data_IF_236190197044
#
_entry.id   IF_236190197044
#
_cell.length_a   1.000
_cell.length_b   1.000
_cell.length_c   1.000
_cell.angle_alpha   90.00
_cell.angle_beta   90.00
_cell.angle_gamma   90.00
#
_symmetry.space_group_name_H-M   'P 1'
#
loop_
_entity.id
_entity.type
_entity.pdbx_description
1 polymer ?
#
# COMPACT_ATOMS: atom_id res chain seq x y z
N UNK A 1 -27.13 12.87 -0.87
CA UNK A 1 -25.87 12.49 -1.12
C UNK A 1 -25.31 12.68 -0.31
N UNK A 2 -24.16 13.19 0.73
CA UNK A 2 -23.11 13.42 1.86
C UNK A 2 -24.52 13.70 2.84
N UNK A 3 -24.54 13.36 3.89
CA UNK A 3 -25.40 14.21 5.17
C UNK A 3 -24.47 14.77 6.17
N UNK A 4 -22.88 14.81 6.26
CA UNK A 4 -21.81 15.45 6.79
C UNK A 4 -20.69 16.20 6.19
N UNK A 5 -19.92 16.45 6.39
CA UNK A 5 -18.46 17.64 6.13
C UNK A 5 -17.64 16.36 5.76
N UNK A 6 -17.94 16.48 3.87
CA UNK A 6 -16.49 16.00 3.34
C UNK A 6 -15.13 15.89 3.59
N UNK A 7 -14.51 15.17 4.34
CA UNK A 7 -13.09 15.31 4.49
C UNK A 7 -12.11 15.14 3.68
N UNK A 8 -12.44 14.00 2.80
CA UNK A 8 -11.64 13.77 2.12
C UNK A 8 -12.24 13.70 0.22
N UNK A 9 -11.19 14.21 -0.72
CA UNK A 9 -11.79 13.40 -2.76
C UNK A 9 -10.94 12.96 -3.17
N UNK A 10 -11.12 11.91 -3.71
CA UNK A 10 -9.98 11.52 -5.26
C UNK A 10 -10.42 11.41 -6.18
N UNK A 11 -9.34 11.49 -7.18
CA UNK A 11 -10.27 11.17 -8.30
C UNK A 11 -9.44 9.84 -8.78
N UNK A 12 -10.00 9.23 -9.72
CA UNK A 12 -9.79 7.65 -10.19
C UNK A 12 -8.27 7.66 -11.23
N UNK A 13 -6.87 7.21 -11.08
CA UNK A 13 -6.68 7.84 -11.82
C UNK A 13 -6.59 6.75 -13.12
N UNK A 14 -7.29 5.76 -13.48
CA UNK A 14 -7.56 5.00 -14.31
C UNK A 14 -8.54 5.50 -14.90
N UNK A 15 -10.36 6.11 -14.80
CA UNK A 15 -11.40 6.82 -14.87
C UNK A 15 -11.36 8.14 -14.89
N UNK A 16 -11.33 8.90 -15.98
CA UNK A 16 -11.59 10.26 -16.22
C UNK A 16 -12.40 10.86 -15.37
N UNK A 17 -13.50 10.49 -15.00
CA UNK A 17 -15.17 10.74 -14.82
C UNK A 17 -15.59 10.82 -13.19
N UNK A 18 -14.49 9.66 -12.57
CA UNK A 18 -14.47 8.98 -11.53
C UNK A 18 -14.17 9.98 -10.43
N UNK A 19 -14.77 10.09 -9.30
CA UNK A 19 -14.07 10.99 -8.17
C UNK A 19 -14.89 10.06 -7.41
N UNK A 20 -13.80 9.88 -6.53
CA UNK A 20 -14.09 9.33 -4.72
C UNK A 20 -14.62 10.42 -3.81
N UNK A 21 -15.41 10.16 -2.94
CA UNK A 21 -15.98 11.22 -1.58
C UNK A 21 -15.85 10.08 -0.43
N UNK A 22 -15.01 10.97 0.85
CA UNK A 22 -15.08 10.44 2.30
C UNK A 22 -15.63 10.99 2.82
N UNK A 23 -16.84 11.07 3.86
CA UNK A 23 -17.43 12.15 4.65
C UNK A 23 -17.49 11.41 6.04
N UNK A 24 -17.89 12.54 7.01
CA UNK A 24 -17.88 12.68 8.37
C UNK A 24 -19.11 11.46 8.57
N UNK A 25 -19.99 11.72 7.97
CA UNK A 25 -21.41 10.23 7.80
C UNK A 25 -20.89 8.71 7.65
N UNK A 26 -19.45 8.55 7.88
CA UNK A 26 -19.08 6.90 7.95
C UNK A 26 -19.18 6.43 6.35
N UNK A 27 -19.23 7.54 5.80
CA UNK A 27 -19.41 6.90 3.77
C UNK A 27 -18.79 7.25 2.61
N UNK A 28 -18.60 6.56 1.87
CA UNK A 28 -17.40 6.65 0.75
C UNK A 28 -18.63 6.73 -0.26
N UNK A 29 -18.38 7.39 -1.14
CA UNK A 29 -19.53 7.41 -2.60
C UNK A 29 -18.05 7.68 -3.92
N UNK A 30 -18.64 7.46 -4.74
CA UNK A 30 -17.86 7.21 -6.27
C UNK A 30 -19.05 7.56 -7.08
N UNK A 31 -18.53 8.24 -8.00
CA UNK A 31 -19.20 9.55 -8.46
C UNK A 31 -18.62 9.40 -10.30
N UNK A 32 -19.65 9.04 -10.85
CA UNK A 32 -19.12 9.66 -12.56
C UNK A 32 -19.70 11.29 -12.58
N UNK A 33 -18.99 12.70 -12.15
CA UNK A 33 -19.43 13.92 -12.51
C UNK A 33 -20.12 14.12 -13.41
N UNK A 34 -20.55 13.66 -14.59
CA UNK A 34 -21.43 13.52 -15.83
C UNK A 34 -22.76 13.60 -15.73
N UNK A 35 -23.16 13.00 -14.49
CA UNK A 35 -24.57 11.95 -13.95
C UNK A 35 -24.79 13.50 -13.36
N UNK A 36 -26.36 13.52 -13.82
CA UNK A 36 -26.77 14.76 -13.33
C UNK A 36 -27.59 14.30 -11.66
N UNK A 37 -27.60 12.81 -11.46
CA UNK A 37 -28.48 12.69 -10.62
C UNK A 37 -27.47 11.37 -9.82
N UNK A 38 -27.60 11.05 -8.09
CA UNK A 38 -26.94 9.32 -7.82
C UNK A 38 -25.27 9.56 -7.87
N UNK A 39 -25.07 8.57 -6.96
CA UNK A 39 -23.73 8.43 -6.97
C UNK A 39 -23.23 6.89 -7.70
N UNK A 40 -22.69 6.44 -8.25
CA UNK A 40 -22.03 4.99 -8.65
C UNK A 40 -22.58 3.81 -7.71
N UNK A 41 -22.15 4.53 -6.84
CA UNK A 41 -22.23 3.04 -5.90
C UNK A 41 -21.59 3.95 -4.44
N UNK A 42 -22.04 3.33 -3.35
CA UNK A 42 -21.74 3.57 -1.97
C UNK A 42 -20.67 2.87 -1.16
N UNK A 43 -19.86 2.52 -0.62
CA UNK A 43 -19.04 1.51 -0.47
C UNK A 43 -19.54 0.60 1.11
N UNK A 44 -19.89 -0.62 1.18
CA UNK A 44 -20.20 -1.12 2.11
C UNK A 44 -19.47 -2.38 3.43
N UNK A 45 -18.68 -1.62 3.85
CA UNK A 45 -17.86 -2.78 5.03
C UNK A 45 -18.33 -4.01 5.47
N UNK A 46 -19.51 -4.70 5.19
CA UNK A 46 -19.91 -5.51 5.21
C UNK A 46 -20.52 -6.36 4.31
N UNK A 47 -20.21 -5.81 2.77
CA UNK A 47 -20.53 -6.71 1.43
C UNK A 47 -21.78 -7.00 1.04
N UNK A 48 -22.73 -6.09 2.03
CA UNK A 48 -24.09 -6.61 1.88
C UNK A 48 -24.84 -7.49 2.73
N UNK A 49 -23.96 -8.02 3.35
CA UNK A 49 -24.53 -9.30 4.61
C UNK A 49 -25.29 -9.04 5.82
N UNK A 50 -24.71 -7.69 6.56
CA UNK A 50 -25.14 -6.95 7.23
C UNK A 50 -26.91 -6.64 7.21
N UNK A 51 -27.39 -7.21 6.55
CA UNK A 51 -28.50 -6.25 5.93
C UNK A 51 -29.84 -6.46 6.65
N UNK A 52 -29.53 -6.43 8.07
CA UNK A 52 -30.12 -5.85 9.09
C UNK A 52 -30.04 -5.15 10.19
N UNK A 53 -29.03 -4.33 9.50
CA UNK A 53 -28.96 -2.87 10.25
C UNK A 53 -29.82 -1.71 9.69
N UNK A 54 -30.19 -0.84 10.51
CA UNK A 54 -31.29 -0.15 9.94
C UNK A 54 -30.91 0.95 9.20
N UNK A 55 -32.08 1.17 8.40
CA UNK A 55 -31.50 1.70 6.82
C UNK A 55 -30.58 3.17 7.19
N UNK A 56 -30.53 3.71 8.22
CA UNK A 56 -29.48 4.51 8.91
C UNK A 56 -27.52 4.30 8.70
N UNK A 57 -27.77 2.76 9.10
CA UNK A 57 -26.62 1.79 9.13
C UNK A 57 -25.85 1.57 7.96
N UNK A 58 -27.38 1.14 6.94
CA UNK A 58 -26.63 0.15 6.17
C UNK A 58 -25.56 1.24 4.83
N UNK A 59 -24.72 0.46 4.43
CA UNK A 59 -23.99 1.31 3.19
C UNK A 59 -22.99 1.83 3.97
N UNK A 60 -22.17 1.68 4.95
CA UNK A 60 -21.22 2.46 5.46
C UNK A 60 -19.40 2.00 5.54
N UNK A 61 -18.57 2.42 5.01
CA UNK A 61 -17.03 2.76 4.89
C UNK A 61 -16.26 2.09 5.86
N UNK A 62 -16.80 2.92 7.13
CA UNK A 62 -16.26 3.10 8.31
C UNK A 62 -16.92 3.39 9.94
N UNK A 63 -17.07 3.05 10.66
CA UNK A 63 -17.84 3.17 11.79
C UNK A 63 -17.69 4.07 12.79
N UNK A 64 -17.24 5.22 11.39
CA UNK A 64 -16.46 6.23 12.48
C UNK A 64 -15.95 7.40 11.25
N UNK A 65 -16.01 8.26 11.14
CA UNK A 65 -15.77 9.36 10.31
C UNK A 65 -14.98 8.95 8.93
N UNK A 66 -14.75 9.01 7.78
CA UNK A 66 -13.63 8.99 6.79
C UNK A 66 -13.47 9.78 5.94
N UNK A 67 -12.07 9.95 6.84
CA UNK A 67 -11.22 11.14 6.62
C UNK A 67 -9.68 11.05 5.38
N UNK A 68 -9.64 9.94 5.34
CA UNK A 68 -8.00 9.42 3.98
C UNK A 68 -8.68 8.21 3.13
N UNK A 69 -8.71 8.91 2.17
CA UNK A 69 -9.18 8.18 1.05
C UNK A 69 -7.73 8.13 -0.01
N UNK A 70 -7.23 7.35 -0.66
CA UNK A 70 -6.20 6.86 -1.79
C UNK A 70 -6.38 5.21 -2.83
N UNK A 71 -5.91 6.56 -4.06
CA UNK A 71 -6.39 4.74 -4.77
C UNK A 71 -5.23 4.26 -5.50
N UNK A 72 -5.15 3.36 -5.57
CA UNK A 72 -3.79 2.25 -5.94
C UNK A 72 -3.73 3.22 -7.50
N UNK A 73 -1.78 2.99 -7.69
CA UNK A 73 -1.78 3.36 -9.05
C UNK A 73 -2.28 2.80 -9.94
N UNK A 74 -2.81 1.63 -10.39
CA UNK A 74 -3.53 1.34 -11.25
C UNK A 74 -5.22 1.91 -11.31
N UNK A 75 -5.15 2.10 -10.28
CA UNK A 75 -6.92 2.27 -9.96
C UNK A 75 -7.49 1.35 -10.00
N UNK A 76 -7.32 0.31 -9.87
CA UNK A 76 -8.18 -1.43 -9.73
C UNK A 76 -9.04 -0.67 -8.18
N UNK A 77 -7.95 -0.65 -7.09
CA UNK A 77 -8.35 -0.33 -5.67
C UNK A 77 -8.70 1.12 -4.91
N UNK A 78 -9.12 0.51 -4.13
CA UNK A 78 -9.14 2.66 -2.86
C UNK A 78 -8.67 2.02 -1.68
N UNK A 79 -8.12 2.79 -1.23
CA UNK A 79 -7.78 2.87 0.39
C UNK A 79 -8.54 3.60 0.98
N UNK A 80 -8.87 3.32 2.06
CA UNK A 80 -10.27 4.33 2.85
C UNK A 80 -9.37 4.20 4.36
N UNK A 81 -9.46 5.64 5.27
CA UNK A 81 -9.00 5.20 6.74
C UNK A 81 -10.14 6.08 7.14
N UNK A 82 -10.38 5.50 8.48
CA UNK A 82 -11.94 6.09 9.07
C UNK A 82 -11.22 6.50 10.50
N UNK A 83 -11.88 7.43 11.70
CA UNK A 83 -11.92 7.20 12.78
C UNK A 83 -12.45 6.13 13.32
N UNK A 84 -12.48 5.02 12.64
CA UNK A 84 -12.75 3.72 14.09
C UNK A 84 -11.42 2.93 13.56
N UNK A 85 -10.07 3.72 13.81
CA UNK A 85 -8.67 3.08 13.71
C UNK A 85 -9.07 1.85 12.48
N UNK A 86 -9.88 2.03 11.33
CA UNK A 86 -9.26 0.89 10.22
C UNK A 86 -8.83 1.65 9.10
N UNK A 87 -8.06 0.80 7.94
CA UNK A 87 -7.79 0.86 6.90
C UNK A 87 -8.47 -0.44 6.33
N UNK A 88 -9.14 0.73 5.21
CA UNK A 88 -9.72 -1.11 4.47
C UNK A 88 -9.55 -0.42 2.65
N UNK A 89 -9.18 -1.82 1.93
CA UNK A 89 -9.04 -1.73 0.83
C UNK A 89 -9.71 -2.23 -0.29
N UNK A 90 -10.89 -1.80 -0.95
CA UNK A 90 -12.05 -1.85 -1.63
C UNK A 90 -11.47 -1.83 -3.41
N UNK A 91 -12.33 -2.95 -3.83
CA UNK A 91 -12.34 -3.20 -5.32
C UNK A 91 -13.37 -1.36 -5.82
N UNK A 92 -12.33 -0.84 -6.71
CA UNK A 92 -13.04 0.48 -7.45
C UNK A 92 -13.98 0.58 -7.91
N UNK A 93 -14.01 -0.70 -8.50
CA UNK A 93 -15.37 -0.71 -9.58
C UNK A 93 -16.55 -1.76 -9.31
N UNK A 94 -15.76 -2.75 -8.32
CA UNK A 94 -17.60 -3.42 -7.34
C UNK A 94 -18.22 -2.77 -6.16
N UNK A 95 -16.68 -1.75 -5.37
CA UNK A 95 -17.02 -1.32 -4.23
C UNK A 95 -16.78 -2.45 -3.51
N UNK A 96 -16.85 -3.90 -3.22
CA UNK A 96 -16.62 -5.15 -2.30
C UNK A 96 -15.25 -4.61 -1.77
N UNK A 97 -15.92 -4.11 -0.14
CA UNK A 97 -14.30 -4.81 0.97
C UNK A 97 -13.34 -6.10 0.44
N UNK A 98 -11.76 -5.83 0.30
CA UNK A 98 -11.34 -7.05 -0.25
C UNK A 98 -10.99 -7.86 1.25
N UNK A 99 -11.16 -7.32 2.34
CA UNK A 99 -11.08 -8.01 3.41
C UNK A 99 -9.54 -7.73 4.00
N UNK A 100 -8.51 -7.29 3.30
CA UNK A 100 -7.42 -7.27 3.68
C UNK A 100 -7.45 -6.79 4.91
N UNK A 101 -6.54 -7.36 6.01
CA UNK A 101 -6.25 -7.22 7.47
C UNK A 101 -5.28 -6.18 7.80
N UNK A 102 -5.48 -4.90 7.88
CA UNK A 102 -4.00 -3.72 8.75
C UNK A 102 -3.75 -3.70 10.10
N UNK A 103 -4.84 -4.47 10.66
CA UNK A 103 -4.62 -4.58 11.88
C UNK A 103 -5.43 -3.32 12.49
N UNK A 104 -5.01 -2.32 13.71
CA UNK A 104 -5.20 -1.29 14.33
C UNK A 104 -4.30 -0.33 13.53
N UNK A 105 -5.22 0.70 12.80
CA UNK A 105 -4.33 1.75 12.30
C UNK A 105 -5.52 2.83 12.71
N UNK A 106 -4.50 3.54 14.45
CA UNK A 106 -4.56 4.65 14.93
C UNK A 106 -5.13 5.90 14.28
N UNK A 107 -6.45 6.43 14.06
CA UNK A 107 -6.55 7.80 13.65
C UNK A 107 -7.90 8.68 14.08
N UNK A 108 -6.63 9.40 15.14
CA UNK A 108 -7.84 10.52 15.42
C UNK A 108 -8.10 11.88 14.95
N UNK A 109 -7.88 12.09 13.93
CA UNK A 109 -7.87 13.49 13.64
C UNK A 109 -9.19 14.13 12.80
N UNK A 110 -9.06 14.99 13.34
CA UNK A 110 -10.60 15.83 12.87
C UNK A 110 -10.26 16.47 11.36
N UNK A 111 -9.35 16.46 11.02
CA UNK A 111 -9.26 16.61 9.49
C UNK A 111 -9.25 15.72 8.85
N UNK A 112 -8.94 16.24 6.99
CA UNK A 112 -8.61 15.45 6.38
C UNK A 112 -6.99 14.46 6.52
N UNK A 113 -6.64 13.23 6.40
CA UNK A 113 -5.45 12.27 6.66
C UNK A 113 -5.18 12.34 5.34
N UNK A 114 -3.76 12.60 5.26
CA UNK A 114 -3.14 12.73 3.38
C UNK A 114 -2.02 11.86 3.93
N UNK A 115 -2.24 10.31 2.87
CA UNK A 115 -1.15 9.16 3.21
C UNK A 115 -0.89 9.09 1.57
N UNK A 116 -0.12 8.02 1.02
CA UNK A 116 0.75 7.81 0.05
C UNK A 116 0.65 6.14 -0.42
N UNK A 117 0.66 5.88 -1.60
CA UNK A 117 0.57 4.71 -1.83
C UNK A 117 1.84 4.82 -2.90
N UNK A 118 2.90 3.66 -2.66
CA UNK A 118 3.73 3.87 -3.50
C UNK A 118 3.69 2.80 -5.00
N UNK A 119 4.56 3.61 -6.32
CA UNK A 119 4.14 3.43 -7.43
C UNK A 119 5.49 2.44 -8.28
N UNK A 120 5.60 1.86 -9.17
CA UNK A 120 6.62 1.36 -9.94
C UNK A 120 7.96 0.81 -9.09
N UNK A 121 6.93 0.01 -7.92
CA UNK A 121 7.66 -0.84 -7.20
C UNK A 121 6.50 -2.80 -6.87
N UNK A 122 7.00 -3.63 -7.18
CA UNK A 122 6.71 -4.85 -6.38
C UNK A 122 6.92 -5.61 -5.26
N UNK A 123 6.46 -5.63 -3.81
CA UNK A 123 4.96 -4.97 -3.72
C UNK A 123 4.78 -3.76 -3.70
N UNK A 124 3.44 -3.34 -3.99
CA UNK A 124 3.00 -2.00 -3.48
C UNK A 124 2.70 -2.10 -2.10
N UNK A 125 2.77 -0.37 -1.67
CA UNK A 125 3.10 -0.03 0.26
C UNK A 125 1.81 1.03 -0.19
N UNK A 126 1.38 1.18 1.14
CA UNK A 126 0.72 1.73 1.59
C UNK A 126 1.52 2.93 2.72
N UNK A 127 1.44 3.98 2.77
CA UNK A 127 2.25 4.87 3.61
C UNK A 127 1.44 5.83 4.45
N UNK A 128 1.26 5.65 5.65
CA UNK A 128 0.24 5.75 6.78
C UNK A 128 0.63 6.91 7.42
N UNK A 129 0.22 7.81 7.76
CA UNK A 129 0.37 8.97 9.14
C UNK A 129 -0.12 8.57 10.21
N UNK A 130 0.61 8.05 11.72
CA UNK A 130 0.42 7.19 12.36
C UNK A 130 0.99 7.83 13.80
N UNK A 131 0.36 9.04 14.45
CA UNK A 131 0.66 9.84 15.72
C UNK A 131 2.17 10.40 15.31
N UNK A 132 3.32 9.84 15.75
CA UNK A 132 4.51 10.54 15.17
C UNK A 132 5.20 10.27 14.16
N UNK A 133 4.67 9.05 13.56
CA UNK A 133 5.52 8.21 12.78
C UNK A 133 4.68 7.79 11.36
N UNK A 134 5.36 7.27 10.48
CA UNK A 134 4.40 6.71 9.39
C UNK A 134 4.72 5.37 9.12
N UNK A 135 3.61 4.56 9.06
CA UNK A 135 3.25 2.77 9.54
C UNK A 135 3.59 2.60 7.99
N UNK A 136 4.31 1.56 7.37
CA UNK A 136 4.40 1.35 5.96
C UNK A 136 4.13 -0.45 6.03
N UNK A 137 2.46 -0.41 5.32
CA UNK A 137 1.66 -1.29 5.10
C UNK A 137 2.26 -2.06 3.56
N UNK A 138 2.49 -3.66 3.55
CA UNK A 138 1.76 -3.76 2.06
C UNK A 138 0.21 -3.50 1.63
N UNK A 139 -0.06 -3.20 0.56
CA UNK A 139 -1.32 -2.93 -0.13
C UNK A 139 -2.12 -4.08 0.16
N UNK A 140 -1.65 -5.46 -0.39
CA UNK A 140 -2.36 -6.58 -0.67
C UNK A 140 -2.69 -7.48 0.19
N UNK A 141 -1.45 -7.98 1.11
CA UNK A 141 -1.21 -8.35 2.11
C UNK A 141 -1.72 -8.09 3.42
N UNK A 142 -1.40 -6.35 3.50
CA UNK A 142 -1.78 -5.74 4.70
C UNK A 142 -0.52 -5.97 5.96
N UNK A 143 0.04 -6.46 5.47
CA UNK A 143 1.68 -6.92 6.72
C UNK A 143 1.97 -5.22 6.86
N UNK A 144 2.72 -5.20 7.87
CA UNK A 144 2.98 -3.88 8.61
C UNK A 144 4.38 -4.03 8.34
N UNK A 145 4.94 -3.19 7.25
CA UNK A 145 6.88 -3.86 7.15
C UNK A 145 7.41 -2.91 8.41
N UNK A 146 6.90 -1.80 8.85
CA UNK A 146 7.93 -0.76 9.36
C UNK A 146 7.29 0.66 9.73
N UNK A 147 7.45 1.43 10.94
CA UNK A 147 7.53 2.51 11.13
C UNK A 147 8.22 3.24 11.22
N UNK A 148 8.23 4.39 10.18
CA UNK A 148 9.21 5.59 9.93
C UNK A 148 9.09 6.30 10.98
N UNK A 149 9.96 6.61 12.04
CA UNK A 149 10.36 7.34 13.28
C UNK A 149 11.73 7.97 13.00
N UNK A 150 11.12 9.71 13.32
CA UNK A 150 12.15 10.63 13.13
C UNK A 150 11.09 12.31 13.80
N UNK A 151 9.93 12.70 13.37
CA UNK A 151 9.00 13.53 13.55
C UNK A 151 8.93 13.40 15.65
N UNK A 152 8.51 13.98 16.01
CA UNK A 152 8.57 14.71 17.39
C UNK A 152 6.97 14.89 17.62
N UNK A 153 6.22 15.20 16.97
CA UNK A 153 4.86 15.32 16.92
C UNK A 153 3.82 15.00 15.80
N UNK A 154 2.59 14.79 15.84
CA UNK A 154 1.88 14.14 14.96
C UNK A 154 2.04 14.60 13.97
N UNK A 155 2.60 13.31 12.85
CA UNK A 155 2.28 13.18 11.45
C UNK A 155 1.27 13.83 10.73
N UNK A 156 0.80 14.76 9.81
CA UNK A 156 -0.18 14.91 9.38
C UNK A 156 -0.40 15.20 7.61
N UNK A 157 0.69 14.35 6.97
CA UNK A 157 0.81 14.05 5.83
C UNK A 157 1.79 13.53 5.41
N UNK A 158 2.21 12.42 4.43
CA UNK A 158 2.78 12.33 3.13
C UNK A 158 3.20 12.34 1.84
N UNK A 159 4.04 12.25 1.16
CA UNK A 159 3.88 12.33 -0.10
C UNK A 159 5.36 10.91 -0.59
N UNK A 160 4.80 10.41 -1.57
CA UNK A 160 6.14 9.53 -2.26
C UNK A 160 6.16 9.72 -3.09
N UNK A 161 7.44 9.65 -3.79
CA UNK A 161 8.20 10.21 -4.47
C UNK A 161 8.78 9.13 -5.83
N UNK A 162 8.16 8.73 -6.97
CA UNK A 162 8.21 7.63 -7.81
C UNK A 162 9.59 6.77 -8.35
N UNK A 163 10.05 8.26 -8.28
CA UNK A 163 11.12 8.20 -9.63
C UNK A 163 12.40 8.09 -8.75
N UNK A 164 12.89 8.36 -7.47
CA UNK A 164 13.75 7.94 -6.47
C UNK A 164 13.48 7.04 -5.49
N UNK A 165 12.05 6.52 -5.15
CA UNK A 165 11.60 5.72 -4.16
C UNK A 165 11.74 6.35 -2.59
N UNK A 166 11.79 7.81 -2.78
CA UNK A 166 11.65 8.46 -1.81
C UNK A 166 10.44 8.72 -1.05
N UNK A 167 10.35 9.04 0.24
CA UNK A 167 8.89 9.60 1.05
C UNK A 167 9.65 10.93 1.54
N UNK A 168 8.26 11.47 1.51
CA UNK A 168 8.34 13.52 2.16
C UNK A 168 7.36 13.71 3.35
N UNK A 169 7.29 13.59 4.33
CA UNK A 169 6.39 14.08 5.48
C UNK A 169 6.52 15.11 6.14
N UNK A 170 5.25 15.86 6.52
CA UNK A 170 4.73 17.35 6.88
C UNK A 170 4.12 16.60 8.58
N UNK A 171 4.68 17.21 9.63
CA UNK A 171 4.18 16.99 10.95
C UNK A 171 3.79 18.15 11.60
N UNK A 172 3.52 18.01 12.50
CA UNK A 172 2.86 19.26 13.52
C UNK A 172 3.93 20.02 14.94
N UNK A 173 5.44 18.86 14.57
CA UNK A 173 6.43 19.75 14.74
C UNK A 173 7.18 20.44 13.87
N UNK A 174 6.34 21.28 13.02
CA UNK A 174 6.95 22.11 12.00
C UNK A 174 7.81 22.14 10.99
N UNK A 175 8.26 20.60 11.04
CA UNK A 175 9.56 19.86 9.78
C UNK A 175 8.49 19.24 8.63
N UNK A 176 9.41 19.08 7.55
CA UNK A 176 9.39 18.25 6.79
C UNK A 176 10.86 17.33 6.81
N UNK A 177 10.32 15.94 6.85
CA UNK A 177 11.45 14.96 6.92
C UNK A 177 11.58 14.18 5.22
N UNK A 178 12.44 14.15 5.17
CA UNK A 178 12.40 13.05 3.96
C UNK A 178 13.19 11.82 4.23
N UNK A 179 12.72 11.15 3.95
CA UNK A 179 12.99 9.54 3.83
C UNK A 179 13.51 9.03 2.64
N UNK A 180 14.84 8.18 2.88
CA UNK A 180 15.48 7.93 1.22
C UNK A 180 15.94 6.48 1.43
N UNK A 181 15.81 5.86 0.70
CA UNK A 181 16.09 4.12 0.61
C UNK A 181 17.42 4.52 1.20
N UNK A 182 17.88 3.38 1.85
CA UNK A 182 19.05 3.03 2.11
C UNK A 182 19.79 2.89 1.09
N UNK A 183 20.60 2.84 0.30
CA UNK A 183 22.15 2.45 -0.70
C UNK A 183 22.35 0.50 -0.27
N UNK A 184 21.98 -0.05 -0.70
CA UNK A 184 22.59 -1.69 -0.82
C UNK A 184 24.35 -1.42 -0.71
N UNK A 185 24.63 -1.99 0.44
CA UNK A 185 26.01 -2.03 0.17
C UNK A 185 25.71 -3.09 -0.84
N UNK A 186 27.18 -2.86 -2.02
CA UNK A 186 27.75 -4.02 -2.42
C UNK A 186 27.84 -5.54 -1.53
N UNK A 187 27.19 -6.18 -2.63
CA UNK A 187 27.13 -7.54 -2.30
C UNK A 187 28.66 -7.90 -2.56
N UNK A 188 30.41 -8.26 -1.62
CA UNK A 188 31.38 -8.48 -2.20
C UNK A 188 30.73 -9.60 -3.33
N UNK A 189 31.77 -9.53 -4.31
CA UNK A 189 31.90 -10.86 -5.46
C UNK A 189 32.63 -11.08 -4.97
N UNK A 190 32.76 -12.20 -3.89
CA UNK A 190 33.43 -13.03 -3.47
C UNK A 190 33.43 -14.39 -3.79
N UNK A 191 33.14 -15.00 -5.08
CA UNK A 191 33.01 -16.47 -5.14
C UNK A 191 34.63 -15.88 -6.04
N UNK A 192 35.62 -15.68 -5.29
CA UNK A 192 37.05 -16.39 -6.10
C UNK A 192 36.84 -17.96 -5.61
N UNK A 193 37.28 -18.58 -6.86
CA UNK A 193 37.37 -19.89 -7.31
C UNK A 193 38.22 -20.52 -5.85
N UNK A 194 37.62 -20.96 -4.88
CA UNK A 194 38.37 -21.72 -3.78
C UNK A 194 37.96 -22.97 -4.42
N UNK A 195 38.92 -23.31 -5.28
CA UNK A 195 39.83 -24.77 -5.51
C UNK A 195 38.69 -25.98 -4.78
N UNK A 196 38.22 -26.61 -5.48
CA UNK A 196 37.44 -27.75 -5.22
C UNK A 196 38.54 -29.00 -4.92
N UNK A 197 38.49 -29.26 -3.59
CA UNK A 197 39.51 -30.42 -3.40
C UNK A 197 39.38 -31.29 -4.37
N UNK A 198 40.74 -31.60 -4.94
CA UNK A 198 40.72 -32.51 -5.73
C UNK A 198 40.47 -33.99 -4.95
N UNK A 199 39.48 -34.58 -5.89
CA UNK A 199 39.04 -36.08 -5.62
C UNK A 199 40.57 -36.99 -6.14
N UNK A 200 40.46 -37.38 -5.08
CA UNK A 200 41.71 -38.64 -5.40
C UNK A 200 41.38 -39.92 -6.12
N UNK A 201 41.03 -39.55 -7.27
CA UNK A 201 40.65 -40.93 -8.26
C UNK A 201 41.36 -41.89 -7.71
N UNK A 202 41.09 -43.11 -7.07
CA UNK A 202 41.53 -44.39 -7.02
C UNK A 202 41.92 -45.25 -8.42
N UNK A 203 43.50 -45.44 -8.56
CA UNK A 203 44.04 -46.21 -9.79
C UNK A 203 43.06 -47.16 -10.75
N UNK A 204 42.33 -47.95 -10.09
CA UNK A 204 41.51 -49.00 -10.01
C UNK A 204 40.92 -49.22 -11.77
N UNK A 205 40.69 -48.12 -12.19
CA UNK A 205 40.33 -48.64 -13.38
C UNK A 205 41.06 -47.67 -14.75
N UNK A 206 42.18 -47.95 -14.78
CA UNK A 206 42.59 -47.48 -15.70
C UNK A 206 42.65 -48.25 -16.56
N UNK A 207 41.50 -48.47 -17.82
CA UNK A 207 41.49 -49.34 -18.85
C UNK A 207 41.98 -48.42 -20.03
N UNK A 208 43.45 -49.55 -20.65
CA UNK A 208 43.45 -49.68 -21.45
C UNK A 208 43.37 -49.83 -23.03
N UNK A 209 43.03 -48.79 -23.81
CA UNK A 209 42.38 -48.91 -24.99
C UNK A 209 42.62 -47.76 -25.86
N UNK A 210 43.02 -47.12 -26.68
CA UNK A 210 43.69 -47.43 -27.93
C UNK A 210 44.39 -46.49 -28.53
N UNK A 211 45.59 -46.78 -28.75
CA UNK A 211 46.46 -46.99 -29.84
C UNK A 211 46.58 -45.50 -31.14
N UNK A 212 47.58 -44.86 -31.20
CA UNK A 212 48.24 -45.10 -32.27
C UNK A 212 48.12 -44.11 -33.26
N UNK A 213 48.98 -43.45 -34.59
CA UNK A 213 50.33 -43.30 -34.64
C UNK A 213 50.69 -41.69 -34.65
N UNK A 214 51.86 -41.06 -34.58
CA UNK A 214 52.44 -41.00 -36.27
C UNK A 214 54.12 -40.09 -35.70
N UNK A 215 54.66 -40.22 -36.13
CA UNK A 215 55.88 -39.22 -36.66
C UNK A 215 57.38 -40.42 -35.42
N UNK A 216 58.09 -40.63 -37.14
CA UNK A 216 59.49 -41.20 -36.65
C UNK A 216 59.96 -42.32 -37.21
#
# INVERSE_FOLDING_TARGET
>A
GHRQEVLAVSWSPRHEYVLATGSADGRVKLWDVRRASGCLSTLDQYNGEKSKASSEAANTAHNGRVNGLCYTNDGLHLLTIGTDDRMRLWNSSTGENTLVNYGKVCNESRKGLKFAISCGCNPEFAFVPYGSTIAVYTVFTGELITMLRGHYSTVNCCVFQPHFQELYSGSKDCNILAWIPAPREPVPDDISEKSLPQQHVNPAYEDAWSSSDDEG
#
